data_IF_546303124176
#
_entry.id   IF_546303124176
#
_cell.length_a   1.000
_cell.length_b   1.000
_cell.length_c   1.000
_cell.angle_alpha   90.00
_cell.angle_beta   90.00
_cell.angle_gamma   90.00
#
_symmetry.space_group_name_H-M   'P 1'
#
loop_
_entity.id
_entity.type
_entity.pdbx_description
1 polymer ?
#
# COMPACT_ATOMS: atom_id res chain seq x y z
N UNK A 1 -3.76 30.36 46.49
CA UNK A 1 -3.25 32.49 46.83
C UNK A 1 -3.44 32.42 45.66
N UNK A 2 -4.82 33.50 45.30
CA UNK A 2 -4.86 34.25 44.56
C UNK A 2 -4.82 34.19 42.91
N UNK A 3 -5.31 34.11 42.15
CA UNK A 3 -6.45 35.55 41.55
C UNK A 3 -6.11 36.82 40.88
N UNK A 4 -6.45 36.92 39.51
CA UNK A 4 -7.14 38.03 39.47
C UNK A 4 -7.27 38.05 37.76
N UNK A 5 -8.52 37.74 37.20
CA UNK A 5 -9.06 38.49 36.05
C UNK A 5 -9.38 39.75 36.69
N UNK A 6 -10.19 40.94 36.05
CA UNK A 6 -11.09 40.93 34.71
C UNK A 6 -10.48 42.38 34.05
N UNK A 7 -10.95 42.68 33.01
CA UNK A 7 -12.21 43.10 32.62
C UNK A 7 -12.41 43.44 31.29
N UNK A 8 -13.56 43.41 30.86
CA UNK A 8 -13.92 44.21 29.74
C UNK A 8 -14.31 45.73 29.53
N UNK A 9 -14.47 46.32 28.47
CA UNK A 9 -15.27 47.07 27.82
C UNK A 9 -15.17 47.33 26.31
N UNK A 10 -16.71 47.15 25.93
CA UNK A 10 -18.02 48.04 25.47
C UNK A 10 -17.96 49.52 24.59
N UNK A 11 -18.43 49.12 23.61
CA UNK A 11 -19.23 49.36 22.75
C UNK A 11 -19.18 50.93 21.77
N UNK A 12 -19.19 51.00 20.76
CA UNK A 12 -20.47 51.86 20.32
C UNK A 12 -20.31 52.04 18.89
N UNK A 13 -21.95 51.86 18.28
CA UNK A 13 -22.42 52.06 16.87
C UNK A 13 -22.29 53.47 16.58
N UNK A 14 -22.61 53.77 15.40
CA UNK A 14 -23.17 54.96 14.86
C UNK A 14 -23.68 54.52 13.24
N UNK A 15 -24.77 54.78 13.02
CA UNK A 15 -25.68 54.47 11.72
C UNK A 15 -25.10 55.65 10.51
N UNK A 16 -25.46 55.32 9.56
CA UNK A 16 -25.62 55.83 8.11
C UNK A 16 -25.86 57.42 7.63
N UNK A 17 -25.97 58.15 7.04
CA UNK A 17 -26.50 57.66 5.94
C UNK A 17 -26.18 57.29 4.52
N UNK A 18 -27.24 56.59 3.46
CA UNK A 18 -26.43 56.49 1.86
C UNK A 18 -27.04 58.08 0.71
N UNK A 19 -26.14 57.85 -0.53
CA UNK A 19 -26.70 58.25 -1.44
C UNK A 19 -26.57 57.32 -2.48
N UNK A 20 -27.01 57.34 -3.38
CA UNK A 20 -27.50 56.55 -4.67
C UNK A 20 -26.50 57.29 -5.72
N UNK A 21 -25.92 56.66 -6.34
CA UNK A 21 -25.63 56.88 -7.96
C UNK A 21 -25.71 56.07 -8.97
N UNK A 22 -25.99 56.47 -10.30
CA UNK A 22 -26.02 54.88 -10.92
C UNK A 22 -24.78 54.56 -11.72
N UNK A 23 -25.22 53.23 -12.12
CA UNK A 23 -24.43 52.63 -13.26
C UNK A 23 -23.15 53.43 -14.20
N UNK A 24 -22.60 52.69 -14.70
CA UNK A 24 -21.45 52.38 -15.48
C UNK A 24 -21.28 51.12 -15.91
N UNK A 25 -21.25 50.14 -16.65
CA UNK A 25 -20.68 48.82 -16.71
C UNK A 25 -19.43 48.92 -17.79
N UNK A 26 -18.58 48.83 -17.06
CA UNK A 26 -17.02 48.96 -17.69
C UNK A 26 -16.29 47.31 -17.04
N UNK A 27 -16.24 46.76 -18.31
CA UNK A 27 -15.62 45.14 -18.32
C UNK A 27 -14.26 45.74 -18.50
N UNK A 28 -13.82 45.65 -16.92
CA UNK A 28 -12.02 45.69 -17.07
C UNK A 28 -12.25 43.93 -16.57
N UNK A 29 -11.38 43.36 -17.59
CA UNK A 29 -10.62 42.18 -17.70
C UNK A 29 -9.31 42.48 -16.53
N UNK A 30 -9.74 41.72 -15.54
CA UNK A 30 -9.14 41.63 -14.10
C UNK A 30 -7.68 40.77 -14.90
N UNK A 31 -6.39 41.59 -14.83
CA UNK A 31 -5.15 41.03 -15.26
C UNK A 31 -4.93 40.24 -14.19
N UNK A 32 -4.55 39.01 -14.01
CA UNK A 32 -4.32 38.41 -13.12
C UNK A 32 -2.96 38.62 -12.68
N UNK A 33 -3.15 39.19 -11.65
CA UNK A 33 -1.49 39.79 -10.53
C UNK A 33 -0.58 38.46 -10.91
N UNK A 34 0.73 38.83 -11.62
CA UNK A 34 1.84 37.95 -11.93
C UNK A 34 2.17 37.17 -10.76
N UNK A 35 2.14 35.76 -10.86
CA UNK A 35 2.46 35.27 -9.73
C UNK A 35 3.71 35.38 -9.15
N UNK A 36 3.95 35.62 -7.21
CA UNK A 36 5.37 35.39 -7.07
C UNK A 36 5.71 34.44 -7.35
N UNK A 37 7.29 34.51 -7.88
CA UNK A 37 7.99 34.05 -8.52
C UNK A 37 8.37 32.55 -7.71
N UNK A 38 8.32 31.51 -8.03
CA UNK A 38 7.89 29.86 -7.18
C UNK A 38 9.43 29.02 -8.20
N UNK A 39 9.58 28.39 -6.78
CA UNK A 39 10.77 27.52 -7.54
C UNK A 39 10.66 26.60 -8.35
N UNK A 40 11.70 26.42 -9.42
CA UNK A 40 11.00 25.29 -10.38
C UNK A 40 11.45 23.76 -9.65
N UNK A 41 10.12 23.53 -10.13
CA UNK A 41 10.12 21.96 -9.19
C UNK A 41 10.71 21.33 -10.78
N UNK A 42 10.67 19.65 -10.36
CA UNK A 42 11.10 18.50 -11.86
C UNK A 42 9.84 18.77 -12.38
N UNK A 43 9.76 18.62 -13.80
CA UNK A 43 8.42 18.09 -14.97
C UNK A 43 7.93 16.75 -14.68
N UNK A 44 8.61 15.97 -13.89
CA UNK A 44 8.19 14.52 -13.80
C UNK A 44 6.99 14.77 -12.65
N UNK A 45 7.23 15.82 -11.54
CA UNK A 45 5.98 15.49 -10.72
C UNK A 45 4.87 15.97 -11.40
N UNK A 46 4.65 16.71 -12.76
CA UNK A 46 3.63 16.64 -13.39
C UNK A 46 2.67 15.82 -13.87
N UNK A 47 3.27 14.70 -13.78
CA UNK A 47 3.06 13.57 -15.06
C UNK A 47 2.15 12.31 -13.82
N UNK A 48 1.56 12.44 -12.77
CA UNK A 48 1.30 11.57 -11.63
C UNK A 48 0.81 12.38 -10.16
N UNK A 49 -0.70 12.22 -10.34
CA UNK A 49 -1.47 12.96 -8.56
C UNK A 49 -0.23 12.27 -7.87
N UNK A 50 -0.64 13.18 -6.88
CA UNK A 50 0.14 12.50 -5.12
C UNK A 50 -1.02 11.26 -4.61
N UNK A 51 -0.23 10.31 -3.89
CA UNK A 51 -0.75 9.60 -3.29
C UNK A 51 -2.33 9.97 -2.57
N UNK A 52 -3.61 8.96 -3.07
CA UNK A 52 -4.57 9.19 -2.13
C UNK A 52 -4.41 7.61 -1.16
N UNK A 53 -4.76 7.91 0.57
CA UNK A 53 -4.56 7.22 1.07
C UNK A 53 -5.89 6.71 1.26
N UNK A 54 -6.10 5.36 1.82
CA UNK A 54 -7.77 5.08 2.22
C UNK A 54 -8.40 6.13 3.22
N UNK A 55 -9.90 6.16 2.66
CA UNK A 55 -10.63 7.06 3.49
C UNK A 55 -10.61 6.45 4.78
N UNK A 56 -10.86 7.41 6.00
CA UNK A 56 -11.38 6.64 7.19
C UNK A 56 -12.78 6.37 7.39
N UNK A 57 -13.94 5.52 7.64
CA UNK A 57 -14.99 5.35 7.79
C UNK A 57 -16.02 6.92 8.20
N UNK A 58 -16.88 6.84 7.42
CA UNK A 58 -17.90 8.25 7.82
C UNK A 58 -18.81 7.51 9.34
N UNK A 59 -18.93 8.84 10.30
CA UNK A 59 -19.64 8.51 11.34
C UNK A 59 -21.47 8.64 10.93
N UNK A 60 -21.74 7.59 11.32
CA UNK A 60 -23.14 7.33 11.01
C UNK A 60 -24.01 7.17 12.46
N UNK A 61 -24.67 7.84 12.50
CA UNK A 61 -25.56 7.94 14.38
C UNK A 61 -26.08 6.32 14.03
N UNK A 62 -25.77 5.34 15.46
CA UNK A 62 -26.81 4.24 15.83
C UNK A 62 -26.01 3.71 14.89
N UNK A 63 -24.82 3.57 14.21
CA UNK A 63 -23.75 2.75 13.39
C UNK A 63 -22.38 2.15 14.22
N UNK A 64 -21.93 1.39 14.06
CA UNK A 64 -20.60 1.07 14.61
C UNK A 64 -19.86 1.66 13.34
N UNK A 65 -18.76 1.89 12.95
CA UNK A 65 -17.98 2.44 11.62
C UNK A 65 -16.50 1.37 11.87
N UNK A 66 -16.72 0.70 10.40
CA UNK A 66 -15.32 -0.15 10.06
C UNK A 66 -14.72 0.54 8.93
N UNK A 67 -13.26 0.54 9.11
CA UNK A 67 -12.43 1.00 8.30
C UNK A 67 -11.68 -0.34 7.44
N UNK A 68 -12.26 -0.70 6.26
CA UNK A 68 -11.81 -1.57 5.40
C UNK A 68 -11.02 -1.22 4.10
N UNK A 69 -10.64 -0.40 4.18
CA UNK A 69 -10.05 0.69 2.66
C UNK A 69 -8.83 0.25 2.95
N UNK A 70 -7.90 -0.40 4.13
CA UNK A 70 -6.60 -0.33 4.12
C UNK A 70 -5.31 -1.21 3.94
N UNK A 71 -6.68 -2.72 4.36
CA UNK A 71 -5.85 -3.56 3.92
C UNK A 71 -4.82 -3.68 5.56
N UNK A 72 -5.49 -3.25 6.65
CA UNK A 72 -4.59 -3.27 8.01
C UNK A 72 -4.92 -4.78 8.58
N UNK A 73 -4.52 -5.00 9.57
CA UNK A 73 -4.86 -6.04 10.10
C UNK A 73 -5.66 -6.05 10.92
N UNK A 74 -7.01 -6.51 10.97
CA UNK A 74 -8.30 -5.82 12.36
C UNK A 74 -7.84 -6.26 14.24
N UNK A 75 -7.10 -7.57 13.88
CA UNK A 75 -6.57 -8.01 14.83
C UNK A 75 -5.62 -6.89 15.44
N UNK A 76 -5.24 -7.18 16.96
CA UNK A 76 -4.18 -6.26 17.41
C UNK A 76 -3.03 -6.88 17.35
N UNK A 77 -1.88 -6.52 17.71
CA UNK A 77 -0.62 -7.55 17.82
C UNK A 77 -0.26 -7.95 18.87
N UNK A 78 0.00 -8.94 19.33
CA UNK A 78 0.41 -10.07 19.97
C UNK A 78 0.80 -9.26 21.47
N UNK A 79 0.16 -9.86 22.38
CA UNK A 79 0.26 -9.35 23.90
C UNK A 79 1.97 -9.25 23.87
N UNK A 80 2.75 -10.72 23.14
CA UNK A 80 4.39 -10.13 23.79
C UNK A 80 5.26 -9.21 22.94
N UNK A 81 4.22 -8.96 22.16
CA UNK A 81 5.14 -7.92 21.17
C UNK A 81 4.73 -6.52 21.85
N UNK A 82 3.20 -6.40 21.89
CA UNK A 82 2.94 -5.04 22.86
C UNK A 82 3.94 -4.96 24.06
N UNK A 83 3.52 -5.86 24.95
CA UNK A 83 4.85 -5.60 25.94
C UNK A 83 6.20 -4.75 25.93
N UNK A 84 6.94 -6.07 24.58
CA UNK A 84 8.19 -5.19 24.32
C UNK A 84 7.90 -3.61 23.49
N UNK A 85 7.27 -3.59 22.88
CA UNK A 85 6.92 -1.84 22.52
C UNK A 85 6.81 -1.04 23.55
N UNK A 86 5.93 -1.16 24.63
CA UNK A 86 5.51 -0.57 26.24
C UNK A 86 7.46 -0.63 26.83
N UNK A 87 8.42 -1.60 26.50
CA UNK A 87 9.84 -1.95 27.23
C UNK A 87 10.73 -0.46 26.46
N UNK A 88 10.50 -0.54 25.54
CA UNK A 88 11.13 0.11 24.35
C UNK A 88 10.93 1.76 24.37
N UNK A 89 9.65 2.04 24.61
CA UNK A 89 8.84 3.19 24.17
C UNK A 89 9.47 4.41 25.08
N UNK A 90 10.55 3.90 26.46
CA UNK A 90 10.35 4.61 27.32
C UNK A 90 12.26 5.40 26.96
N UNK A 91 12.98 5.52 25.75
CA UNK A 91 13.93 6.15 25.57
C UNK A 91 14.22 6.45 24.30
N UNK A 92 13.41 7.77 24.03
CA UNK A 92 12.96 8.24 22.35
C UNK A 92 14.25 8.99 22.36
N UNK A 93 15.15 9.51 23.26
CA UNK A 93 16.22 10.61 22.79
C UNK A 93 17.62 9.53 22.34
N UNK A 94 17.65 8.77 21.71
CA UNK A 94 18.86 7.95 21.45
C UNK A 94 18.57 7.33 19.78
N UNK A 95 19.66 7.47 19.14
CA UNK A 95 19.26 7.01 17.37
C UNK A 95 19.52 5.46 17.72
N UNK A 96 18.30 4.85 17.04
CA UNK A 96 18.43 3.85 16.79
C UNK A 96 19.82 2.82 16.26
N UNK A 97 19.63 1.59 16.43
CA UNK A 97 20.84 0.97 16.01
C UNK A 97 20.30 1.35 13.85
N UNK A 98 21.27 1.73 12.87
CA UNK A 98 20.94 2.17 12.21
C UNK A 98 20.80 0.74 11.13
N UNK A 99 22.07 -0.33 11.75
CA UNK A 99 21.99 -0.80 10.56
C UNK A 99 20.83 -2.09 10.75
N UNK A 100 20.02 -2.19 12.37
CA UNK A 100 18.88 -3.13 12.94
C UNK A 100 19.58 -4.64 12.66
N UNK A 101 20.73 -4.82 13.02
CA UNK A 101 21.91 -5.46 13.34
C UNK A 101 20.94 -7.06 13.94
N UNK A 102 20.05 -6.42 15.35
CA UNK A 102 19.38 -7.46 15.61
C UNK A 102 18.14 -8.11 15.02
N UNK A 103 17.36 -7.54 14.29
CA UNK A 103 16.30 -7.84 13.67
C UNK A 103 16.68 -8.44 12.33
N UNK A 104 17.58 -8.11 11.55
CA UNK A 104 18.60 -8.56 10.77
C UNK A 104 19.07 -10.09 10.95
N UNK A 105 19.91 -10.25 12.01
CA UNK A 105 20.23 -11.18 12.20
C UNK A 105 19.16 -12.63 12.50
N UNK A 106 18.11 -12.03 13.17
CA UNK A 106 16.63 -13.13 13.76
C UNK A 106 15.52 -13.09 11.99
N UNK A 107 15.79 -12.28 11.40
CA UNK A 107 15.64 -12.68 9.74
C UNK A 107 16.50 -13.87 8.97
N UNK A 108 17.60 -13.64 9.24
CA UNK A 108 18.52 -14.00 8.25
C UNK A 108 18.42 -15.66 8.84
N UNK A 109 18.22 -15.57 10.20
CA UNK A 109 18.04 -17.81 10.56
C UNK A 109 17.19 -17.97 10.63
N UNK A 110 16.04 -17.05 10.38
CA UNK A 110 14.66 -17.50 10.23
C UNK A 110 14.38 -17.88 8.70
N UNK A 111 15.39 -17.07 7.67
CA UNK A 111 14.90 -17.00 6.00
C UNK A 111 15.89 -18.29 5.25
N UNK A 112 17.39 -18.48 6.11
CA UNK A 112 17.96 -19.04 6.00
C UNK A 112 19.30 -18.69 4.73
N UNK A 113 19.09 -16.97 5.30
CA UNK A 113 19.88 -15.82 3.83
C UNK A 113 21.48 -15.58 4.41
N UNK A 114 22.20 -14.63 4.00
CA UNK A 114 23.46 -14.15 4.89
C UNK A 114 22.63 -12.59 5.05
N UNK A 115 23.62 -11.95 6.34
CA UNK A 115 23.36 -10.86 6.78
C UNK A 115 23.68 -9.32 5.51
N UNK A 116 24.70 -9.70 4.05
CA UNK A 116 24.54 -9.42 3.38
C UNK A 116 23.71 -9.36 2.15
N UNK A 117 22.90 -9.94 2.56
CA UNK A 117 21.38 -10.20 1.88
C UNK A 117 20.49 -9.78 2.17
N UNK A 118 20.54 -8.98 3.69
CA UNK A 118 19.01 -8.54 3.72
C UNK A 118 19.36 -6.84 3.92
N UNK A 119 18.40 -6.06 3.87
CA UNK A 119 17.94 -4.41 4.34
C UNK A 119 16.63 -4.53 4.98
N UNK A 120 17.11 -3.66 6.35
CA UNK A 120 15.27 -3.43 6.85
C UNK A 120 15.53 -1.62 6.60
N UNK A 121 14.24 -1.68 6.39
CA UNK A 121 13.91 -0.31 5.65
C UNK A 121 12.34 0.48 6.65
N UNK A 122 11.96 1.32 6.56
CA UNK A 122 10.85 2.30 6.81
C UNK A 122 8.97 1.53 6.21
N UNK A 123 9.07 0.22 6.01
CA UNK A 123 8.01 -0.12 4.93
C UNK A 123 8.73 -0.40 3.88
N UNK A 124 8.05 -1.60 3.29
CA UNK A 124 8.27 -1.99 1.81
C UNK A 124 8.02 -0.67 1.12
N UNK A 125 7.35 0.33 1.21
CA UNK A 125 7.42 1.54 0.58
C UNK A 125 8.45 2.41 0.14
N UNK A 126 9.35 2.27 1.55
CA UNK A 126 10.72 2.62 0.83
C UNK A 126 11.65 1.67 0.11
N UNK A 127 11.40 0.85 0.44
CA UNK A 127 12.03 -0.14 -0.74
C UNK A 127 11.64 0.70 -1.75
N UNK A 128 10.64 0.03 -2.64
CA UNK A 128 10.11 0.75 -3.50
C UNK A 128 10.95 2.53 -4.15
N UNK A 129 10.90 3.07 -3.35
CA UNK A 129 11.81 4.47 -3.30
C UNK A 129 12.86 4.09 -3.38
N UNK A 130 13.80 3.44 -2.72
CA UNK A 130 15.15 3.05 -2.83
C UNK A 130 15.45 2.54 -4.43
N UNK A 131 14.05 1.43 -4.47
CA UNK A 131 14.70 0.41 -5.82
C UNK A 131 14.62 1.42 -6.85
N UNK A 132 13.55 2.19 -7.56
CA UNK A 132 13.39 2.89 -8.53
C UNK A 132 14.82 4.10 -8.49
N UNK A 133 15.09 4.55 -7.28
CA UNK A 133 16.24 5.45 -7.58
C UNK A 133 18.00 5.03 -7.52
N UNK A 134 18.25 3.36 -7.08
CA UNK A 134 19.19 2.66 -7.83
C UNK A 134 18.76 2.11 -9.13
N UNK A 135 18.20 2.32 -9.82
CA UNK A 135 17.53 1.64 -11.11
C UNK A 135 17.32 2.79 -12.45
N UNK A 136 16.71 3.37 -11.73
CA UNK A 136 16.18 4.29 -12.73
C UNK A 136 16.06 5.75 -12.48
N UNK A 137 15.86 6.41 -13.81
CA UNK A 137 15.71 7.73 -13.93
C UNK A 137 15.33 8.53 -15.45
N UNK A 138 15.29 9.46 -16.08
CA UNK A 138 14.30 10.31 -17.00
C UNK A 138 14.86 9.37 -18.70
N UNK A 139 15.88 8.52 -18.23
CA UNK A 139 16.19 7.79 -20.00
C UNK A 139 16.32 6.33 -19.88
N UNK A 140 15.15 5.67 -18.39
CA UNK A 140 14.77 4.50 -18.62
C UNK A 140 13.43 3.67 -18.07
N UNK A 141 13.21 2.87 -18.18
CA UNK A 141 11.86 2.52 -18.55
C UNK A 141 11.57 1.56 -16.98
N UNK A 142 9.99 1.51 -16.65
CA UNK A 142 9.58 0.84 -15.38
C UNK A 142 8.77 -0.61 -16.24
N UNK A 143 8.78 -1.69 -15.72
CA UNK A 143 7.25 -2.33 -16.05
C UNK A 143 6.36 -2.99 -14.83
N UNK A 144 5.39 -2.64 -14.75
CA UNK A 144 4.69 -2.99 -13.91
C UNK A 144 3.10 -3.64 -13.97
N UNK A 145 2.73 -4.76 -13.48
CA UNK A 145 1.19 -5.01 -14.16
C UNK A 145 0.26 -3.53 -13.38
N UNK A 146 -1.08 -3.40 -14.16
CA UNK A 146 -1.69 -2.39 -14.17
C UNK A 146 -3.45 -3.01 -14.04
N UNK A 147 -4.55 -2.66 -12.83
CA UNK A 147 -3.94 -1.99 -11.67
C UNK A 147 -3.18 -3.17 -11.19
N UNK A 148 -2.38 -2.54 -10.38
CA UNK A 148 -1.97 -2.76 -9.19
C UNK A 148 -1.77 -2.09 -8.08
N UNK A 149 -0.99 -2.01 -6.89
CA UNK A 149 -0.34 -1.50 -6.02
C UNK A 149 0.42 0.00 -6.41
N UNK A 150 -0.71 1.47 -6.07
CA UNK A 150 -0.31 2.39 -6.39
C UNK A 150 1.15 3.15 -6.08
N UNK A 151 1.74 2.72 -5.36
CA UNK A 151 3.02 3.32 -5.35
C UNK A 151 3.43 3.28 -6.48
N UNK A 152 4.05 1.99 -7.35
CA UNK A 152 4.22 1.85 -8.82
C UNK A 152 4.49 3.03 -9.22
N UNK A 153 3.57 3.64 -10.40
CA UNK A 153 3.24 4.72 -10.85
C UNK A 153 4.20 6.25 -10.48
N UNK A 154 3.83 5.87 -8.79
CA UNK A 154 4.52 7.14 -8.09
C UNK A 154 5.61 7.14 -8.17
N UNK A 155 5.82 5.55 -7.88
CA UNK A 155 7.89 5.71 -7.24
C UNK A 155 8.75 6.22 -8.77
N UNK A 156 8.43 5.34 -9.98
CA UNK A 156 8.57 5.03 -10.84
C UNK A 156 8.45 6.86 -11.64
N UNK A 157 7.38 7.29 -11.40
CA UNK A 157 7.23 8.67 -11.48
C UNK A 157 8.09 9.66 -11.40
N UNK A 158 8.38 9.69 -10.05
CA UNK A 158 9.27 10.65 -9.20
C UNK A 158 10.57 10.76 -9.58
N UNK A 159 11.18 9.61 -10.19
CA UNK A 159 12.40 9.62 -10.82
C UNK A 159 12.24 10.10 -12.32
N UNK A 160 11.34 9.99 -12.79
CA UNK A 160 11.12 10.50 -14.16
C UNK A 160 11.16 9.27 -15.44
N UNK A 161 10.84 7.72 -14.70
CA UNK A 161 11.39 6.77 -15.51
C UNK A 161 9.93 6.55 -16.38
N UNK A 162 10.37 6.25 -18.22
CA UNK A 162 9.22 5.95 -18.34
C UNK A 162 8.38 4.60 -18.08
N UNK A 163 7.00 5.00 -17.79
CA UNK A 163 6.06 3.77 -17.10
C UNK A 163 5.45 2.67 -18.50
N UNK A 164 5.70 1.59 -18.10
CA UNK A 164 5.22 0.29 -18.66
C UNK A 164 4.10 -0.28 -18.36
N UNK A 165 2.71 0.17 -18.01
CA UNK A 165 1.45 -0.14 -17.21
C UNK A 165 1.23 -1.39 -18.18
N UNK A 166 1.68 -2.75 -17.53
CA UNK A 166 0.85 -3.86 -18.62
C UNK A 166 -0.56 -4.37 -18.18
N UNK A 167 -1.35 -4.23 -18.90
CA UNK A 167 -2.76 -4.61 -18.60
C UNK A 167 -2.74 -6.01 -17.72
N UNK A 168 -3.82 -6.35 -16.92
CA UNK A 168 -4.19 -7.20 -16.17
C UNK A 168 -4.61 -8.14 -16.78
N UNK A 169 -4.68 -9.90 -16.60
CA UNK A 169 -5.98 -10.60 -17.81
C UNK A 169 -7.11 -10.58 -17.16
N UNK A 170 -8.22 -11.15 -17.92
CA UNK A 170 -9.59 -11.15 -17.61
C UNK A 170 -9.83 -11.51 -15.75
N UNK A 171 -8.89 -12.75 -15.65
CA UNK A 171 -9.11 -12.86 -14.57
C UNK A 171 -7.98 -12.10 -13.15
N UNK A 172 -7.81 -10.74 -13.78
CA UNK A 172 -7.10 -10.16 -12.40
C UNK A 172 -5.60 -10.74 -12.26
N UNK A 173 -5.16 -11.43 -12.69
CA UNK A 173 -3.62 -11.81 -13.06
C UNK A 173 -2.84 -11.38 -14.04
N UNK A 174 -1.62 -11.17 -13.55
CA UNK A 174 -0.61 -10.58 -14.67
C UNK A 174 -0.20 -11.30 -15.58
N UNK A 175 -0.05 -10.39 -16.72
CA UNK A 175 0.12 -10.58 -18.10
C UNK A 175 1.67 -10.74 -18.22
N UNK A 176 2.32 -12.29 -17.53
CA UNK A 176 4.08 -12.29 -17.58
C UNK A 176 4.45 -12.22 -19.19
N UNK A 177 3.54 -12.66 -20.36
CA UNK A 177 4.19 -12.97 -21.82
C UNK A 177 4.05 -11.68 -22.19
N UNK A 178 2.89 -10.51 -21.94
CA UNK A 178 2.85 -9.36 -22.40
C UNK A 178 3.71 -8.38 -21.40
N UNK A 179 4.56 -8.63 -20.73
CA UNK A 179 5.07 -8.06 -19.71
C UNK A 179 6.80 -8.35 -20.26
N UNK A 180 7.08 -9.74 -20.35
CA UNK A 180 7.66 -9.98 -21.14
C UNK A 180 8.44 -9.48 -22.55
N UNK A 181 7.27 -9.55 -23.42
CA UNK A 181 6.87 -8.39 -24.15
C UNK A 181 7.44 -6.93 -24.55
N UNK A 182 7.13 -6.47 -23.56
CA UNK A 182 7.17 -4.94 -23.19
C UNK A 182 8.55 -4.13 -23.03
N UNK A 183 9.33 -5.48 -22.51
CA UNK A 183 11.32 -5.35 -21.90
C UNK A 183 11.58 -4.69 -23.62
N UNK A 184 12.90 -3.87 -23.00
CA UNK A 184 13.10 -3.15 -24.09
C UNK A 184 14.65 -2.54 -23.55
N UNK A 185 15.64 -2.43 -24.36
CA UNK A 185 16.99 -1.69 -23.80
C UNK A 185 16.77 -0.84 -22.72
N UNK A 186 16.02 0.09 -22.85
CA UNK A 186 16.33 0.84 -21.78
C UNK A 186 15.32 0.47 -20.27
N UNK A 187 14.23 -0.89 -20.57
CA UNK A 187 14.27 -0.95 -19.22
C UNK A 187 15.14 -1.65 -18.10
N UNK A 188 15.16 -1.08 -17.29
CA UNK A 188 16.00 -0.92 -15.75
C UNK A 188 15.15 -2.15 -14.76
N UNK A 189 13.92 -2.00 -14.35
CA UNK A 189 13.19 -2.38 -12.94
C UNK A 189 12.25 -2.74 -13.98
N UNK A 190 11.54 -4.06 -13.57
CA UNK A 190 10.57 -5.07 -13.33
C UNK A 190 10.03 -5.03 -12.07
N UNK A 191 8.54 -4.82 -11.73
CA UNK A 191 7.94 -4.87 -10.79
C UNK A 191 6.63 -6.07 -10.66
N UNK A 192 6.54 -7.19 -9.81
CA UNK A 192 5.80 -8.11 -9.63
C UNK A 192 5.14 -8.14 -8.33
N UNK A 193 3.61 -8.26 -8.28
CA UNK A 193 2.71 -8.14 -6.63
C UNK A 193 2.19 -9.69 -6.58
N UNK A 194 2.98 -10.19 -5.49
CA UNK A 194 2.23 -11.36 -5.36
C UNK A 194 1.92 -11.98 -3.81
N UNK A 195 0.47 -11.90 -3.82
CA UNK A 195 -0.65 -11.87 -4.21
C UNK A 195 -0.93 -9.83 -4.26
N UNK A 196 -1.70 -10.34 -5.83
CA UNK A 196 -1.84 -9.01 -6.48
C UNK A 196 -3.00 -7.81 -5.84
N UNK A 197 -2.29 -6.62 -5.48
CA UNK A 197 -3.11 -5.70 -4.68
C UNK A 197 -3.68 -4.86 -6.13
N UNK A 198 -4.68 -4.51 -6.22
CA UNK A 198 -5.95 -4.70 -5.75
C UNK A 198 -6.31 -6.00 -6.08
N UNK A 199 -6.16 -7.13 -6.97
CA UNK A 199 -7.27 -8.17 -7.39
C UNK A 199 -6.85 -9.42 -6.90
N UNK A 200 -5.87 -9.80 -5.98
CA UNK A 200 -5.65 -10.77 -5.51
C UNK A 200 -5.03 -11.81 -5.81
N UNK A 201 -4.74 -12.65 -7.07
CA UNK A 201 -4.49 -13.47 -7.77
C UNK A 201 -2.67 -13.38 -7.35
N UNK A 202 -2.45 -14.50 -7.09
CA UNK A 202 -0.75 -14.91 -6.74
C UNK A 202 -0.22 -15.45 -7.52
N UNK A 203 1.29 -15.18 -8.47
CA UNK A 203 2.15 -15.44 -9.19
C UNK A 203 2.41 -17.07 -8.67
N UNK A 204 2.36 -17.82 -10.02
CA UNK A 204 2.69 -19.27 -9.78
C UNK A 204 4.38 -19.72 -9.95
N UNK A 205 5.20 -20.34 -9.60
CA UNK A 205 6.47 -20.69 -9.51
C UNK A 205 7.22 -20.99 -10.30
N UNK A 206 6.40 -21.59 -11.07
CA UNK A 206 6.31 -22.01 -12.63
C UNK A 206 6.65 -21.04 -13.66
N UNK A 207 5.36 -19.90 -13.59
CA UNK A 207 5.14 -19.03 -14.28
C UNK A 207 6.46 -17.73 -14.27
N UNK A 208 6.71 -18.08 -12.88
CA UNK A 208 7.87 -16.57 -12.45
C UNK A 208 9.04 -17.18 -13.15
N UNK A 209 9.48 -18.33 -12.87
CA UNK A 209 10.92 -18.84 -13.46
C UNK A 209 10.59 -18.79 -14.69
N UNK A 210 9.27 -19.03 -15.39
CA UNK A 210 9.83 -19.01 -16.81
C UNK A 210 9.33 -17.68 -17.43
N UNK A 211 9.08 -16.56 -16.81
CA UNK A 211 9.17 -15.34 -17.30
C UNK A 211 10.75 -15.16 -16.50
N UNK A 212 10.90 -14.90 -15.81
CA UNK A 212 12.69 -14.68 -15.40
C UNK A 212 13.61 -15.19 -16.46
N UNK A 213 13.56 -16.10 -16.66
CA UNK A 213 14.04 -16.95 -18.00
C UNK A 213 14.45 -15.70 -19.26
N UNK A 214 13.53 -15.15 -19.32
CA UNK A 214 13.06 -14.06 -20.33
C UNK A 214 13.71 -12.64 -20.17
N UNK A 215 13.77 -12.25 -18.82
CA UNK A 215 14.39 -11.39 -18.46
C UNK A 215 16.02 -10.84 -18.89
N UNK A 216 16.15 -9.86 -19.25
CA UNK A 216 17.85 -9.74 -19.29
C UNK A 216 18.39 -9.89 -17.95
N UNK A 217 19.53 -9.79 -18.01
CA UNK A 217 20.52 -9.91 -16.35
C UNK A 217 20.90 -8.71 -15.75
N UNK A 218 20.59 -7.52 -16.73
CA UNK A 218 20.57 -6.08 -16.59
C UNK A 218 19.34 -5.27 -16.13
N UNK A 219 18.32 -6.33 -15.92
CA UNK A 219 16.87 -5.90 -15.42
C UNK A 219 16.53 -5.87 -14.13
N UNK A 220 16.48 -5.26 -13.22
CA UNK A 220 16.04 -5.98 -11.70
C UNK A 220 14.80 -6.28 -11.65
N UNK A 221 14.71 -6.74 -11.29
CA UNK A 221 12.75 -7.53 -10.92
C UNK A 221 12.79 -7.58 -8.98
N UNK A 222 11.95 -6.79 -9.22
CA UNK A 222 11.52 -6.68 -7.45
C UNK A 222 10.22 -7.31 -7.31
N UNK A 223 10.07 -8.41 -6.69
CA UNK A 223 8.79 -9.28 -6.62
C UNK A 223 8.26 -8.82 -4.92
N UNK A 224 6.79 -8.33 -5.01
CA UNK A 224 6.49 -7.88 -3.63
C UNK A 224 5.43 -9.03 -3.24
N UNK A 225 6.15 -9.02 -2.11
CA UNK A 225 5.28 -10.19 -1.34
C UNK A 225 4.56 -9.85 -0.19
N UNK A 226 4.65 -8.36 -0.13
CA UNK A 226 3.59 -7.94 1.01
C UNK A 226 2.49 -8.68 1.99
N UNK A 227 1.71 -9.60 1.07
CA UNK A 227 0.42 -10.16 1.23
C UNK A 227 0.61 -11.76 1.53
N UNK A 228 2.04 -12.20 1.40
CA UNK A 228 2.55 -13.82 1.14
C UNK A 228 1.98 -14.58 2.25
N UNK A 229 2.12 -13.80 3.63
CA UNK A 229 1.60 -14.77 5.14
C UNK A 229 0.15 -15.11 4.29
N UNK A 230 -0.53 -14.39 4.00
CA UNK A 230 -2.26 -14.94 4.18
C UNK A 230 -2.67 -15.59 2.26
N UNK A 231 -1.22 -16.09 1.97
CA UNK A 231 -1.47 -16.70 0.65
C UNK A 231 -1.82 -17.96 1.04
N UNK A 232 -2.56 -19.01 0.54
CA UNK A 232 -3.22 -20.85 0.88
C UNK A 232 -2.86 -21.34 -0.91
N UNK A 233 -2.55 -20.69 -1.57
CA UNK A 233 -2.16 -21.42 -3.09
C UNK A 233 -0.68 -22.27 -2.84
N UNK A 234 -1.18 -24.28 -3.00
CA UNK A 234 0.35 -24.47 -3.27
C UNK A 234 1.17 -24.25 -4.02
N UNK A 235 1.13 -23.97 -5.52
CA UNK A 235 1.89 -23.46 -6.23
C UNK A 235 2.22 -22.46 -6.72
N UNK A 236 1.77 -21.25 -5.45
CA UNK A 236 2.30 -19.60 -5.55
C UNK A 236 3.98 -19.49 -5.03
N UNK A 237 4.45 -18.99 -6.06
CA UNK A 237 6.56 -18.71 -6.21
C UNK A 237 6.34 -18.35 -4.66
N UNK A 238 8.13 -19.61 -4.87
CA UNK A 238 8.70 -19.23 -3.74
C UNK A 238 9.94 -18.21 -4.06
N UNK A 239 9.58 -16.77 -3.21
CA UNK A 239 10.19 -15.86 -3.52
C UNK A 239 11.97 -16.01 -2.87
N UNK A 240 11.72 -16.80 -1.70
CA UNK A 240 13.29 -16.75 -1.62
C UNK A 240 14.10 -18.35 -2.22
N UNK A 241 13.57 -18.89 -2.82
CA UNK A 241 13.84 -19.21 -4.04
C UNK A 241 14.61 -19.34 -5.10
N UNK A 242 13.63 -18.39 -5.60
CA UNK A 242 13.77 -17.67 -6.84
C UNK A 242 14.93 -16.61 -6.92
N UNK A 243 15.16 -15.65 -5.54
CA UNK A 243 16.58 -14.89 -5.23
C UNK A 243 17.61 -15.67 -4.92
N UNK A 244 17.61 -17.15 -4.60
CA UNK A 244 18.91 -17.96 -4.88
C UNK A 244 19.25 -18.29 -6.19
N UNK A 245 18.40 -18.53 -7.11
CA UNK A 245 18.28 -18.72 -8.72
C UNK A 245 18.46 -17.58 -9.43
N UNK A 246 17.91 -16.71 -9.08
CA UNK A 246 18.13 -15.23 -10.08
C UNK A 246 18.80 -13.79 -9.52
N UNK A 247 19.96 -14.09 -9.84
CA UNK A 247 20.72 -12.52 -9.19
C UNK A 247 19.91 -11.07 -9.35
N UNK A 248 19.26 -11.13 -10.25
CA UNK A 248 18.83 -9.84 -10.61
C UNK A 248 17.29 -9.82 -10.40
N UNK A 249 17.05 -10.59 -9.03
CA UNK A 249 15.65 -10.29 -8.20
C UNK A 249 15.98 -10.00 -6.85
N UNK A 250 14.87 -9.10 -6.63
CA UNK A 250 14.80 -8.76 -4.91
C UNK A 250 13.50 -8.72 -4.50
N UNK A 251 13.49 -9.58 -3.28
CA UNK A 251 12.00 -10.25 -2.79
C UNK A 251 11.81 -8.91 -1.48
N UNK A 252 10.66 -8.44 -1.50
CA UNK A 252 9.85 -7.29 -0.82
C UNK A 252 8.96 -8.06 0.25
N UNK A 253 9.41 -8.02 1.45
CA UNK A 253 8.64 -8.42 2.80
C UNK A 253 8.18 -7.08 3.57
N UNK A 254 6.81 -7.19 4.47
CA UNK A 254 6.79 -6.13 4.81
C UNK A 254 6.17 -6.87 6.47
N UNK A 255 6.40 -6.06 7.60
CA UNK A 255 5.71 -6.49 8.80
C UNK A 255 4.43 -5.24 9.08
N UNK A 256 3.44 -4.91 8.29
CA UNK A 256 2.63 -3.99 7.84
C UNK A 256 1.47 -5.16 7.94
N UNK A 257 1.41 -6.05 7.37
CA UNK A 257 -0.05 -7.17 7.54
C UNK A 257 -0.47 -7.86 7.86
N UNK A 258 0.62 -8.85 7.76
CA UNK A 258 0.30 -10.39 8.52
C UNK A 258 0.39 -9.80 9.91
N UNK A 259 1.80 -9.38 10.56
CA UNK A 259 2.11 -8.98 11.67
C UNK A 259 1.01 -8.20 12.22
N UNK A 260 1.12 -7.36 12.02
CA UNK A 260 -0.28 -6.17 12.27
C UNK A 260 0.42 -4.95 12.75
N UNK A 261 1.72 -4.53 12.41
CA UNK A 261 2.44 -3.77 12.67
C UNK A 261 2.30 -2.43 11.81
N UNK A 262 1.20 -1.93 10.93
CA UNK A 262 1.30 -0.88 9.67
C UNK A 262 1.75 -0.17 10.17
N UNK A 263 1.42 0.57 11.94
CA UNK A 263 2.07 1.75 12.22
C UNK A 263 3.43 1.92 12.83
N UNK A 264 4.19 0.76 12.86
CA UNK A 264 5.46 0.94 12.96
C UNK A 264 6.54 0.96 11.79
N UNK A 265 5.82 1.07 11.30
CA UNK A 265 6.66 1.07 9.27
C UNK A 265 8.12 0.23 9.62
N UNK A 266 7.79 -1.20 9.15
CA UNK A 266 8.87 -1.72 9.15
C UNK A 266 8.66 -2.79 7.94
N UNK A 267 9.89 -2.51 6.98
CA UNK A 267 9.94 -3.68 5.94
C UNK A 267 11.39 -4.19 5.39
N UNK A 268 11.29 -5.13 4.53
CA UNK A 268 13.04 -5.84 4.32
C UNK A 268 12.96 -6.24 2.87
N UNK A 269 14.33 -6.38 2.24
CA UNK A 269 14.55 -7.32 1.19
C UNK A 269 15.39 -7.86 1.59
N UNK A 270 15.24 -9.16 0.68
CA UNK A 270 16.07 -10.04 0.68
C UNK A 270 16.84 -9.61 -0.77
N UNK A 271 17.39 -9.94 -0.68
CA UNK A 271 18.55 -10.16 -2.73
C UNK A 271 19.60 -10.41 -2.38
N UNK A 272 20.31 -10.61 -4.06
CA UNK A 272 21.99 -10.83 -4.01
C UNK A 272 22.97 -9.95 -3.43
N UNK A 273 24.02 -9.46 -2.61
CA UNK A 273 24.82 -8.49 -1.82
C UNK A 273 25.17 -7.42 -2.89
N UNK A 274 25.56 -7.75 -4.36
CA UNK A 274 25.58 -5.78 -4.72
C UNK A 274 23.99 -5.34 -4.90
N UNK A 275 22.85 -5.90 -4.94
CA UNK A 275 21.46 -5.11 -4.72
C UNK A 275 21.84 -4.76 -3.23
N UNK A 276 21.62 -5.30 -2.66
CA UNK A 276 21.91 -4.91 -1.47
C UNK A 276 22.72 -3.28 -0.71
N UNK A 277 23.99 -3.76 -1.21
CA UNK A 277 24.90 -3.02 -1.41
C UNK A 277 24.66 -1.26 -2.49
N UNK A 278 23.49 -1.63 -3.30
CA UNK A 278 22.96 -0.62 -3.74
C UNK A 278 21.68 0.07 -3.34
N UNK A 279 21.16 -0.79 -2.37
CA UNK A 279 19.34 -0.55 -1.91
C UNK A 279 20.22 0.62 -0.44
N UNK A 280 21.01 0.27 0.28
CA UNK A 280 22.05 0.90 1.48
C UNK A 280 22.55 2.03 1.08
N UNK A 281 22.40 2.61 -0.27
CA UNK A 281 22.69 3.68 -0.47
C UNK A 281 21.52 4.73 -0.78
N UNK A 282 20.49 4.32 -0.91
CA UNK A 282 19.22 5.00 -1.03
C UNK A 282 18.25 4.95 0.10
N UNK A 283 18.32 4.06 0.89
CA UNK A 283 17.48 4.14 2.20
C UNK A 283 18.02 5.20 2.95
N UNK A 284 16.75 5.55 3.97
CA UNK A 284 17.13 6.82 4.91
C UNK A 284 18.19 6.25 6.75
N UNK A 285 19.01 6.73 6.76
CA UNK A 285 19.77 6.30 8.34
C UNK A 285 18.99 5.85 9.04
N UNK A 286 18.82 5.64 10.16
CA UNK A 286 18.45 5.46 11.10
C UNK A 286 16.74 5.43 11.08
N UNK A 287 16.32 5.30 9.76
CA UNK A 287 15.24 5.45 9.61
C UNK A 287 14.00 4.51 10.25
N UNK A 288 14.63 3.41 10.84
CA UNK A 288 13.60 2.15 11.34
C UNK A 288 13.94 2.66 12.86
N UNK A 289 12.65 2.86 13.56
CA UNK A 289 12.82 3.23 15.34
C UNK A 289 13.53 2.12 16.41
N UNK A 290 14.20 2.07 17.42
CA UNK A 290 14.51 0.84 17.95
C UNK A 290 12.87 -0.01 18.24
N UNK A 291 12.19 1.14 18.64
CA UNK A 291 10.72 0.50 19.14
C UNK A 291 10.27 -0.03 18.33
N UNK A 292 9.94 -0.10 16.96
CA UNK A 292 10.11 -0.86 15.28
C UNK A 292 10.93 -1.69 15.13
N UNK A 293 12.26 -1.75 15.13
CA UNK A 293 12.90 -2.86 15.20
C UNK A 293 12.76 -3.70 16.68
N UNK A 294 12.51 -3.15 17.67
CA UNK A 294 11.88 -4.75 18.51
C UNK A 294 11.07 -5.21 18.25
N UNK A 295 9.85 -4.66 18.08
CA UNK A 295 8.37 -5.03 18.30
C UNK A 295 8.58 -5.91 16.97
N UNK A 296 9.10 -5.80 15.68
CA UNK A 296 9.51 -6.88 14.20
C UNK A 296 9.82 -7.82 15.00
N UNK A 297 11.32 -7.66 15.73
CA UNK A 297 11.46 -8.86 16.04
C UNK A 297 11.30 -9.78 16.93
N UNK A 298 10.18 -9.14 17.96
CA UNK A 298 9.71 -10.07 18.83
C UNK A 298 8.45 -10.63 17.84
N UNK A 299 7.99 -10.21 16.85
CA UNK A 299 6.81 -10.66 16.37
C UNK A 299 7.26 -11.91 15.43
N UNK A 300 8.86 -11.77 14.57
CA UNK A 300 9.31 -12.66 14.36
C UNK A 300 9.84 -14.21 15.12
N UNK A 301 9.92 -13.84 16.64
CA UNK A 301 10.08 -14.46 17.09
C UNK A 301 8.62 -15.63 17.32
N UNK A 302 7.76 -15.31 17.62
CA UNK A 302 6.41 -15.78 17.48
C UNK A 302 5.56 -15.35 16.05
N UNK A 303 6.26 -15.85 14.96
CA UNK A 303 5.97 -16.45 13.42
C UNK A 303 4.69 -17.41 13.48
N UNK A 304 4.94 -18.44 14.59
CA UNK A 304 4.19 -19.79 14.18
C UNK A 304 2.84 -18.96 14.20
N UNK A 305 2.40 -17.82 15.68
CA UNK A 305 1.20 -17.32 16.18
C UNK A 305 0.70 -16.52 15.08
N UNK A 306 1.60 -15.94 14.34
CA UNK A 306 1.60 -14.87 13.01
C UNK A 306 0.74 -15.70 11.88
N UNK A 307 1.36 -16.50 11.48
CA UNK A 307 1.14 -17.68 10.56
C UNK A 307 -0.28 -18.67 10.94
N UNK A 308 -0.60 -18.49 12.18
CA UNK A 308 -1.86 -18.98 12.35
C UNK A 308 -3.17 -17.92 12.56
N UNK A 309 -2.81 -17.29 12.77
CA UNK A 309 -3.97 -15.75 12.82
C UNK A 309 -4.01 -14.97 11.23
N UNK A 310 -2.78 -15.37 10.02
CA UNK A 310 -2.88 -15.17 9.19
C UNK A 310 -3.66 -16.25 8.11
N UNK A 311 -3.61 -17.34 8.78
CA UNK A 311 -4.90 -18.47 8.06
C UNK A 311 -6.20 -18.41 8.71
N UNK A 312 -6.34 -17.77 10.00
CA UNK A 312 -7.84 -17.41 10.16
C UNK A 312 -8.17 -15.90 9.35
N UNK A 313 -7.50 -15.40 8.63
CA UNK A 313 -7.73 -14.09 8.29
C UNK A 313 -7.95 -15.14 6.72
N UNK A 314 -7.63 -15.64 6.11
CA UNK A 314 -7.81 -16.55 5.43
C UNK A 314 -8.58 -17.07 5.16
N UNK A 315 -8.99 -17.94 5.97
CA UNK A 315 -10.30 -18.76 6.09
C UNK A 315 -11.26 -17.62 6.00
N UNK A 316 -11.74 -16.73 6.81
CA UNK A 316 -12.80 -15.21 6.69
C UNK A 316 -12.95 -15.04 5.24
N UNK A 317 -11.55 -14.54 4.86
CA UNK A 317 -11.48 -14.28 3.31
C UNK A 317 -12.03 -14.79 2.33
N UNK A 318 -11.86 -16.82 2.34
CA UNK A 318 -12.80 -17.41 1.63
C UNK A 318 -13.85 -17.90 2.02
N UNK A 319 -14.79 -17.80 3.18
CA UNK A 319 -15.84 -17.70 3.28
C UNK A 319 -16.51 -15.94 2.94
N UNK A 320 -15.86 -15.26 2.97
CA UNK A 320 -16.66 -14.11 2.79
C UNK A 320 -16.51 -14.07 0.91
N UNK A 321 -15.47 -14.53 -0.14
CA UNK A 321 -15.45 -14.39 -1.33
C UNK A 321 -16.75 -15.31 -1.71
N UNK A 322 -16.48 -16.59 -1.27
CA UNK A 322 -17.76 -17.35 -1.41
C UNK A 322 -19.02 -16.95 -1.21
N UNK A 323 -19.62 -16.07 -0.06
CA UNK A 323 -20.87 -15.90 -0.41
C UNK A 323 -21.13 -14.65 -1.42
N UNK A 324 -20.03 -13.42 -1.31
CA UNK A 324 -20.60 -12.58 -2.42
C UNK A 324 -20.46 -13.46 -4.11
N UNK A 325 -19.69 -14.80 -4.13
CA UNK A 325 -19.90 -15.45 -5.57
C UNK A 325 -21.30 -15.96 -5.43
N UNK A 326 -21.82 -16.50 -4.12
CA UNK A 326 -23.15 -17.18 -3.96
C UNK A 326 -24.29 -15.71 -4.14
N UNK A 327 -24.01 -14.56 -4.36
CA UNK A 327 -24.91 -13.72 -4.20
C UNK A 327 -24.53 -13.42 -5.98
N UNK A 328 -23.80 -13.74 -7.02
CA UNK A 328 -23.82 -13.69 -8.03
C UNK A 328 -22.84 -12.51 -8.74
N UNK A 329 -21.69 -12.24 -7.50
CA UNK A 329 -20.19 -11.36 -7.71
C UNK A 329 -19.31 -11.94 -8.70
N UNK A 330 -18.90 -11.56 -9.48
CA UNK A 330 -18.03 -12.01 -10.13
C UNK A 330 -16.20 -11.36 -8.71
N UNK A 331 -15.72 -12.62 -8.14
CA UNK A 331 -14.63 -12.46 -7.46
C UNK A 331 -13.03 -13.20 -7.73
N UNK A 332 -12.66 -12.09 -8.40
CA UNK A 332 -11.14 -13.13 -8.88
C UNK A 332 -10.53 -14.03 -7.52
N UNK A 333 -9.45 -14.52 -7.89
CA UNK A 333 -8.86 -15.56 -7.15
C UNK A 333 -8.63 -14.67 -5.92
N UNK A 334 -9.22 -14.58 -4.42
CA UNK A 334 -8.25 -14.33 -3.40
C UNK A 334 -7.48 -14.78 -2.71
N UNK A 335 -5.96 -14.22 -2.43
CA UNK A 335 -5.15 -15.20 -1.73
C UNK A 335 -4.01 -13.75 -0.57
N UNK A 336 -4.72 -12.43 -0.82
CA UNK A 336 -4.22 -11.57 0.75
C UNK A 336 -5.29 -11.23 1.23
N UNK A 337 -5.33 -10.45 2.18
CA UNK A 337 -6.75 -10.16 3.36
C UNK A 337 -7.77 -8.89 2.65
N UNK A 338 -8.38 -8.93 1.78
CA UNK A 338 -8.87 -8.28 1.04
C UNK A 338 -9.75 -9.67 0.34
N UNK A 339 -10.79 -9.32 -0.63
CA UNK A 339 -11.58 -9.14 -1.90
C UNK A 339 -11.12 -8.24 -3.14
N UNK A 340 -11.91 -8.35 -4.01
CA UNK A 340 -11.72 -7.58 -5.09
C UNK A 340 -12.85 -7.63 -5.64
N UNK A 341 -14.05 -6.58 -5.70
CA UNK A 341 -14.98 -6.77 -6.95
C UNK A 341 -14.63 -5.94 -8.21
N UNK A 342 -14.60 -6.39 -9.21
CA UNK A 342 -14.73 -5.23 -10.52
C UNK A 342 -16.04 -4.84 -11.04
N UNK A 343 -15.84 -3.77 -10.31
CA UNK A 343 -16.83 -2.86 -10.91
C UNK A 343 -16.75 -1.89 -11.46
N UNK A 344 -16.26 -1.66 -12.15
CA UNK A 344 -15.61 -0.50 -13.35
C UNK A 344 -16.60 0.87 -13.36
N UNK A 345 -17.41 1.49 -13.56
CA UNK A 345 -17.81 2.81 -13.49
C UNK A 345 -18.95 2.60 -12.27
N UNK A 346 -19.20 1.62 -11.71
CA UNK A 346 -20.20 1.20 -10.75
C UNK A 346 -19.39 1.25 -9.32
N UNK A 347 -18.20 1.37 -9.53
CA UNK A 347 -17.29 1.39 -8.30
C UNK A 347 -17.51 2.50 -7.44
N UNK A 348 -17.74 3.62 -7.70
CA UNK A 348 -18.23 4.81 -7.25
C UNK A 348 -19.60 4.82 -5.99
N UNK A 349 -20.70 4.56 -6.86
CA UNK A 349 -22.36 4.35 -6.14
C UNK A 349 -22.02 3.13 -5.39
N UNK A 350 -20.65 1.83 -5.27
CA UNK A 350 -21.12 1.09 -4.40
C UNK A 350 -20.19 1.40 -3.05
N UNK A 351 -18.76 2.51 -3.68
CA UNK A 351 -18.27 2.81 -2.26
C UNK A 351 -18.85 3.94 -1.75
N UNK A 352 -19.93 4.99 -2.04
CA UNK A 352 -21.23 5.69 -1.45
C UNK A 352 -22.53 4.62 -0.47
N UNK A 353 -22.62 3.58 -1.01
CA UNK A 353 -23.79 2.66 -0.14
C UNK A 353 -23.00 2.00 1.16
N UNK A 354 -21.53 2.12 0.88
CA UNK A 354 -21.28 1.32 2.12
C UNK A 354 -20.70 2.42 2.97
N UNK A 355 -20.51 3.72 2.84
CA UNK A 355 -20.08 5.13 3.02
C UNK A 355 -21.60 5.19 3.97
N UNK A 356 -22.66 5.40 3.45
CA UNK A 356 -24.37 5.56 4.31
C UNK A 356 -23.94 4.24 5.47
N UNK A 357 -23.55 3.16 5.30
CA UNK A 357 -23.72 2.39 5.68
C UNK A 357 -22.44 2.22 7.74
N UNK A 358 -21.67 3.31 7.20
CA UNK A 358 -20.41 3.62 8.11
C UNK A 358 -19.34 2.32 7.59
N UNK A 359 -18.94 1.68 6.66
CA UNK A 359 -18.08 1.16 5.99
C UNK A 359 -17.24 1.86 5.20
N UNK A 360 -16.20 2.18 5.37
CA UNK A 360 -15.27 2.72 4.61
C UNK A 360 -14.43 1.55 3.70
N UNK A 361 -14.72 1.11 2.23
CA UNK A 361 -13.86 0.21 1.03
C UNK A 361 -13.06 1.09 0.24
N UNK A 362 -12.13 0.44 -0.41
CA UNK A 362 -11.36 0.98 -0.90
C UNK A 362 -11.67 0.96 -2.36
N UNK A 363 -11.97 2.18 -3.33
CA UNK A 363 -12.15 2.74 -4.68
C UNK A 363 -11.02 2.93 -5.18
N UNK A 364 -10.65 1.99 -6.57
CA UNK A 364 -9.55 2.06 -7.24
C UNK A 364 -10.17 2.29 -8.41
N UNK A 365 -11.34 2.93 -9.38
CA UNK A 365 -11.92 3.06 -10.15
C UNK A 365 -12.27 1.51 -11.13
N UNK A 366 -11.39 0.84 -11.39
CA UNK A 366 -11.80 -0.35 -12.32
C UNK A 366 -12.78 -1.12 -11.04
N UNK A 367 -12.68 -0.94 -10.02
CA UNK A 367 -13.30 -1.94 -8.56
C UNK A 367 -13.04 -1.46 -7.66
N UNK A 368 -13.90 -1.91 -6.41
CA UNK A 368 -13.40 -1.99 -4.84
C UNK A 368 -13.28 -3.21 -4.22
N UNK A 369 -11.99 -2.28 -3.45
CA UNK A 369 -11.01 -3.71 -2.79
C UNK A 369 -11.58 -3.47 -1.45
N UNK A 370 -12.03 -4.81 -0.75
CA UNK A 370 -12.92 -4.60 0.66
C UNK A 370 -11.45 -5.40 1.30
N UNK A 371 -10.83 -4.67 2.30
CA UNK A 371 -9.81 -5.70 3.24
C UNK A 371 -11.07 -6.40 4.29
N UNK A 372 -10.56 -7.74 4.86
CA UNK A 372 -11.18 -8.75 5.79
C UNK A 372 -11.07 -8.33 6.95
N UNK A 373 -11.90 -7.86 7.88
CA UNK A 373 -12.08 -7.32 9.06
C UNK A 373 -12.95 -8.44 9.98
N UNK A 374 -13.74 -7.44 11.17
CA UNK A 374 -14.46 -7.88 12.03
C UNK A 374 -15.80 -8.71 11.29
N UNK A 375 -16.33 -9.57 11.69
CA UNK A 375 -17.64 -10.34 11.05
C UNK A 375 -18.83 -9.72 10.98
N UNK A 376 -18.78 -8.59 11.48
CA UNK A 376 -20.23 -7.52 11.83
C UNK A 376 -19.93 -6.40 10.15
N UNK A 377 -18.92 -6.32 10.28
CA UNK A 377 -18.08 -5.39 9.38
C UNK A 377 -18.50 -6.17 7.71
N UNK A 378 -18.03 -7.44 7.78
CA UNK A 378 -18.11 -8.33 6.47
C UNK A 378 -19.83 -8.82 6.53
N UNK A 379 -20.11 -8.87 7.60
CA UNK A 379 -21.84 -9.20 7.16
C UNK A 379 -22.46 -8.05 6.49
N UNK A 380 -22.39 -6.74 7.24
CA UNK A 380 -22.93 -5.92 6.63
C UNK A 380 -22.57 -5.59 5.22
N UNK A 381 -21.43 -5.57 4.58
CA UNK A 381 -20.76 -5.48 3.37
C UNK A 381 -21.66 -6.35 2.54
N UNK A 382 -21.81 -7.64 2.75
CA UNK A 382 -22.88 -8.48 2.32
C UNK A 382 -24.39 -8.03 1.96
N UNK A 383 -24.61 -7.43 2.95
CA UNK A 383 -26.20 -6.81 3.03
C UNK A 383 -26.03 -5.90 1.87
N UNK A 384 -24.77 -5.09 1.92
CA UNK A 384 -24.95 -4.04 1.07
C UNK A 384 -24.64 -4.44 -0.30
N UNK A 385 -23.71 -5.57 -0.61
CA UNK A 385 -23.31 -5.83 -1.90
C UNK A 385 -24.60 -6.61 -2.36
N UNK A 386 -25.63 -7.20 -1.77
CA UNK A 386 -27.05 -7.75 -1.97
C UNK A 386 -27.89 -6.98 -2.89
N UNK A 387 -28.42 -5.82 -1.99
CA UNK A 387 -29.11 -4.50 -2.63
C UNK A 387 -28.73 -4.28 -3.83
N UNK A 388 -27.40 -3.48 -3.48
CA UNK A 388 -26.45 -3.09 -4.44
C UNK A 388 -26.95 -3.73 -6.12
N UNK A 389 -26.83 -4.97 -6.12
CA UNK A 389 -26.66 -5.73 -7.29
C UNK A 389 -28.07 -6.19 -7.76
N UNK A 390 -28.87 -6.54 -7.35
CA UNK A 390 -30.63 -5.97 -7.32
C UNK A 390 -30.65 -4.80 -7.85
N UNK A 391 -30.37 -3.36 -6.97
CA UNK A 391 -30.93 -2.20 -7.44
C UNK A 391 -30.14 -1.99 -8.79
N UNK A 392 -28.66 -2.34 -9.29
CA UNK A 392 -28.15 -1.68 -10.28
C UNK A 392 -27.80 -3.10 -11.88
N UNK A 393 -27.63 -4.56 -10.91
CA UNK A 393 -27.56 -5.44 -12.46
C UNK A 393 -28.83 -6.58 -12.44
N UNK A 394 -29.70 -6.22 -11.54
CA UNK A 394 -30.86 -7.05 -12.22
C UNK A 394 -32.44 -5.96 -12.32
N UNK A 395 -32.41 -6.33 -13.91
CA UNK A 395 -33.20 -5.43 -14.81
C UNK A 395 -34.66 -6.59 -14.92
#
# INVERSE_FOLDING_TARGET
MNASDPAASDSASTSAPGTSSSSASGSTASASAPSAPSPRLRAALETFPPYVPGKPPRQVEGLESFKLSSNENFLPPLPAVLETMVAHATNPALYPDDAALALRQGLADRLGVGLDQLVVTTGASELLVALTQITSDATTEAIYPWPSFEMYPQTTGLVGSTRREVPLTAEGRHDLDAMAAAITEDTRLIILCSPNNPTGPVLRDDEVRAFLDKVPDHVLVALDEAYWEFATEPGRADGLGLVRDYPNLVLLRTFSKAHGLAGLRVGYAVAHPPVIEGLLKAVIPFGVTDLSQAAALESLNHWDEVLERAGEIAQTRDAFAAALREQGWEVPEAQANYVWLPLGEKSGAFEDACVEQAVAVRNLGAGVRISIGEDEALARVLEIAERFRVEHFED
#
